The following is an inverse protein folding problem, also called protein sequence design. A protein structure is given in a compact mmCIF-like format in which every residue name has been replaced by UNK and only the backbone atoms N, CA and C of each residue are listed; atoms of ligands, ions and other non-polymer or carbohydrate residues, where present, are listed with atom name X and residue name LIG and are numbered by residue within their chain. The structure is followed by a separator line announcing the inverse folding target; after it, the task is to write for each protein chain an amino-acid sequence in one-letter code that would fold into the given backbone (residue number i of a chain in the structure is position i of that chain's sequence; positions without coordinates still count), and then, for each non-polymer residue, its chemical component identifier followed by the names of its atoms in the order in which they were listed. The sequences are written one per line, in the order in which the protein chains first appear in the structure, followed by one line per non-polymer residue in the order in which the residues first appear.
data_IF_543942149981
#
_entry.id   IF_543942149981
#
_cell.length_a   1.000
_cell.length_b   1.000
_cell.length_c   1.000
_cell.angle_alpha   90.00
_cell.angle_beta   90.00
_cell.angle_gamma   90.00
#
_symmetry.space_group_name_H-M   'P 1'
#
loop_
_entity.id
_entity.type
_entity.pdbx_description
1 polymer ?
#
# COMPACT_ATOMS: atom_id res chain seq x y z
N UNK A 1 0.81 51.01 0.63
CA UNK A 1 0.75 49.31 0.81
C UNK A 1 1.00 49.39 -0.10
N UNK A 2 2.19 48.19 -1.00
CA UNK A 2 2.59 47.58 -2.22
C UNK A 2 1.29 46.26 -2.55
N UNK A 3 0.69 46.29 -3.65
CA UNK A 3 0.12 45.58 -4.12
C UNK A 3 0.20 43.82 -3.84
N UNK A 4 -0.11 42.56 -3.36
CA UNK A 4 0.24 41.47 -2.81
C UNK A 4 0.60 41.17 -4.32
N UNK A 5 2.15 40.51 -4.57
CA UNK A 5 2.51 40.01 -5.55
C UNK A 5 1.87 38.51 -5.81
N UNK A 6 0.63 38.11 -6.56
CA UNK A 6 0.49 37.17 -7.31
C UNK A 6 1.23 36.86 -8.17
N UNK A 7 1.79 35.48 -7.71
CA UNK A 7 2.38 34.21 -8.36
C UNK A 7 1.13 33.44 -8.61
N UNK A 8 1.04 33.65 -10.16
CA UNK A 8 -0.68 32.32 -11.08
C UNK A 8 0.79 31.77 -11.65
N UNK A 9 0.24 30.20 -11.61
CA UNK A 9 1.69 29.19 -12.36
C UNK A 9 0.56 29.37 -13.44
N UNK A 10 1.32 29.36 -14.90
CA UNK A 10 0.78 29.24 -16.02
C UNK A 10 -0.13 28.04 -16.18
N UNK A 11 -1.93 28.25 -17.01
CA UNK A 11 -2.43 26.79 -17.05
C UNK A 11 -1.31 26.10 -17.97
N UNK A 12 -0.68 26.23 -18.72
CA UNK A 12 0.27 24.85 -19.29
C UNK A 12 1.05 24.50 -18.04
N UNK A 13 2.08 24.90 -17.32
CA UNK A 13 2.57 24.43 -16.21
C UNK A 13 2.15 23.56 -15.34
N UNK A 14 0.41 23.72 -14.80
CA UNK A 14 -0.51 23.13 -13.86
C UNK A 14 -0.96 22.03 -15.09
N UNK A 15 -1.06 21.85 -16.55
CA UNK A 15 -1.31 20.97 -17.45
C UNK A 15 -0.40 19.76 -17.23
N UNK A 16 1.06 20.34 -17.71
CA UNK A 16 2.19 19.55 -17.67
C UNK A 16 2.47 18.53 -16.53
N UNK A 17 1.77 19.30 -15.06
CA UNK A 17 2.86 18.90 -13.81
C UNK A 17 1.99 18.07 -13.13
N UNK A 18 0.44 18.24 -13.51
CA UNK A 18 -0.84 17.54 -12.71
C UNK A 18 -1.72 16.56 -13.41
N UNK A 19 -1.19 15.99 -14.36
CA UNK A 19 -2.24 15.09 -15.68
C UNK A 19 -0.61 13.52 -15.68
N UNK A 20 -0.62 13.13 -14.18
CA UNK A 20 -0.37 11.69 -14.59
C UNK A 20 -1.24 10.76 -14.42
N UNK A 21 -2.40 10.73 -15.44
CA UNK A 21 -3.15 10.02 -15.60
C UNK A 21 -2.68 8.64 -15.56
N UNK A 22 -2.93 8.06 -14.24
CA UNK A 22 -2.99 6.16 -14.50
C UNK A 22 -3.84 5.64 -15.03
N UNK A 23 -3.05 5.31 -16.63
CA UNK A 23 -4.89 4.81 -17.25
C UNK A 23 -3.98 3.38 -17.13
N UNK A 24 -4.65 2.28 -15.82
CA UNK A 24 -5.15 1.27 -15.55
C UNK A 24 -6.09 0.85 -16.58
N UNK A 25 -5.57 0.41 -17.30
CA UNK A 25 -6.75 -0.73 -17.96
C UNK A 25 -7.31 -2.07 -17.01
N UNK A 26 -8.64 -2.23 -17.71
CA UNK A 26 -9.37 -2.90 -16.94
C UNK A 26 -8.45 -4.61 -16.88
N UNK A 27 -7.63 -4.59 -18.04
CA UNK A 27 -6.98 -6.14 -18.54
C UNK A 27 -5.42 -6.26 -17.09
N UNK A 28 -5.32 -4.71 -17.21
CA UNK A 28 -4.07 -4.65 -16.33
C UNK A 28 -4.38 -5.37 -14.94
N UNK A 29 -5.57 -4.45 -14.52
CA UNK A 29 -6.18 -4.87 -13.10
C UNK A 29 -6.63 -6.39 -12.92
N UNK A 30 -7.05 -7.05 -13.78
CA UNK A 30 -7.55 -8.74 -13.81
C UNK A 30 -5.74 -9.44 -13.94
N UNK A 31 -4.92 -8.98 -14.64
CA UNK A 31 -3.73 -9.51 -14.62
C UNK A 31 -3.13 -9.52 -13.33
N UNK A 32 -3.75 -8.40 -12.06
CA UNK A 32 -2.55 -8.69 -11.11
C UNK A 32 -3.80 -9.21 -10.24
N UNK A 33 -4.73 -9.02 -10.49
CA UNK A 33 -5.75 -10.13 -9.81
C UNK A 33 -5.87 -11.53 -10.01
N UNK A 34 -5.73 -12.01 -11.04
CA UNK A 34 -5.18 -13.25 -11.94
C UNK A 34 -3.97 -13.65 -11.18
N UNK A 35 -2.82 -12.80 -10.81
CA UNK A 35 -1.76 -13.46 -10.57
C UNK A 35 -2.28 -13.64 -8.79
N UNK A 36 -2.71 -12.72 -7.97
CA UNK A 36 -2.62 -12.98 -7.10
C UNK A 36 -3.65 -14.14 -6.53
N UNK A 37 -4.61 -14.55 -7.48
CA UNK A 37 -5.52 -16.06 -7.26
C UNK A 37 -4.71 -17.36 -7.48
N UNK A 38 -3.99 -17.34 -8.75
CA UNK A 38 -3.33 -18.10 -8.74
C UNK A 38 -1.97 -18.54 -7.79
N UNK A 39 -1.44 -17.40 -7.17
CA UNK A 39 -0.63 -17.75 -5.59
C UNK A 39 -2.15 -18.34 -5.03
N UNK A 40 -1.68 -19.49 -4.19
CA UNK A 40 -2.51 -19.78 -3.31
C UNK A 40 -1.93 -19.28 -1.88
N UNK A 41 -1.28 -18.09 -1.92
CA UNK A 41 -1.05 -17.15 -0.81
C UNK A 41 -1.83 -16.61 -0.03
N UNK A 42 -2.33 -16.60 0.88
CA UNK A 42 -3.77 -16.16 1.59
C UNK A 42 -2.53 -14.87 2.80
N UNK A 43 -2.53 -13.97 2.56
CA UNK A 43 -1.55 -13.34 3.67
C UNK A 43 -2.19 -13.33 5.48
N UNK A 44 -1.92 -13.50 6.35
CA UNK A 44 -2.07 -13.63 7.37
C UNK A 44 -3.48 -12.60 7.78
N UNK A 45 -4.44 -12.78 8.84
CA UNK A 45 -4.88 -11.44 8.96
C UNK A 45 -5.28 -11.46 10.17
N UNK A 46 -4.57 -12.00 11.21
CA UNK A 46 -4.49 -12.03 12.45
C UNK A 46 -2.72 -12.17 12.82
N UNK A 47 -3.01 -11.66 14.45
CA UNK A 47 -1.74 -12.49 15.06
C UNK A 47 -1.53 -13.73 15.01
N UNK A 48 -2.05 -14.41 15.47
CA UNK A 48 -2.50 -16.31 15.32
C UNK A 48 -2.48 -16.86 14.01
N UNK A 49 -3.21 -16.21 13.08
CA UNK A 49 -2.41 -16.80 12.01
C UNK A 49 -1.19 -17.01 11.52
N UNK A 50 -0.64 -15.46 11.43
CA UNK A 50 0.57 -15.34 11.16
C UNK A 50 1.94 -15.44 11.83
N UNK A 51 1.64 -15.94 13.88
CA UNK A 51 2.69 -17.04 14.52
C UNK A 51 2.50 -18.40 13.91
N UNK A 52 1.37 -19.04 13.16
CA UNK A 52 1.41 -20.59 12.64
C UNK A 52 2.18 -20.25 11.62
N UNK A 53 2.26 -19.20 10.49
CA UNK A 53 3.05 -18.92 9.63
C UNK A 53 4.44 -19.13 9.05
N UNK A 54 4.55 -17.74 10.26
CA UNK A 54 6.09 -18.00 10.88
C UNK A 54 6.80 -18.81 11.61
N UNK A 55 6.33 -19.71 12.42
CA UNK A 55 6.60 -20.89 12.91
C UNK A 55 6.73 -22.32 11.72
N UNK A 56 5.98 -22.22 10.36
CA UNK A 56 5.96 -22.88 9.20
C UNK A 56 7.30 -22.84 8.44
N UNK A 57 7.78 -21.59 9.21
CA UNK A 57 8.52 -20.94 7.91
C UNK A 57 7.78 -20.13 6.38
N UNK A 58 6.91 -20.04 6.41
CA UNK A 58 5.84 -19.56 4.94
C UNK A 58 6.01 -18.49 5.14
N UNK A 59 6.14 -17.65 6.20
CA UNK A 59 6.55 -16.20 6.07
C UNK A 59 8.05 -15.70 6.78
N UNK A 60 8.24 -14.76 6.40
CA UNK A 60 9.77 -13.88 6.70
C UNK A 60 9.67 -13.38 8.12
N UNK A 61 10.39 -12.71 8.89
CA UNK A 61 10.54 -12.10 9.77
C UNK A 61 9.51 -10.36 9.62
N UNK A 62 10.41 -10.11 8.56
CA UNK A 62 9.78 -8.56 8.41
C UNK A 62 8.00 -8.67 7.82
N UNK A 63 7.27 -9.86 7.58
CA UNK A 63 6.49 -10.07 7.12
C UNK A 63 5.26 -10.27 9.01
N UNK A 64 6.25 -11.19 9.60
CA UNK A 64 5.87 -11.47 10.94
C UNK A 64 5.77 -10.04 11.92
N UNK A 65 7.17 -8.70 12.07
CA UNK A 65 6.68 -8.32 12.95
C UNK A 65 5.97 -7.08 13.23
N UNK A 66 5.02 -6.79 11.57
CA UNK A 66 3.55 -5.91 12.44
C UNK A 66 2.61 -6.32 13.28
N UNK A 67 2.32 -7.84 12.99
CA UNK A 67 1.58 -8.42 13.91
C UNK A 67 2.06 -8.40 15.45
N UNK A 68 3.79 -8.80 15.39
CA UNK A 68 3.85 -8.32 17.25
C UNK A 68 3.78 -7.45 17.56
N UNK A 69 4.16 -6.13 16.74
CA UNK A 69 3.82 -4.75 17.32
C UNK A 69 2.83 -4.41 17.55
N UNK A 70 2.15 -4.91 16.42
CA UNK A 70 0.19 -4.81 17.22
C UNK A 70 -0.25 -5.55 18.28
N UNK A 71 -0.28 -6.83 18.51
CA UNK A 71 -0.50 -7.20 19.63
C UNK A 71 0.15 -6.62 21.22
N UNK A 72 1.53 -6.31 20.89
CA UNK A 72 2.07 -5.84 21.89
C UNK A 72 1.36 -4.64 22.52
N UNK A 73 1.05 -3.42 21.68
CA UNK A 73 0.40 -2.37 21.88
C UNK A 73 -1.03 -2.76 22.62
N UNK A 74 -1.59 -3.61 21.69
CA UNK A 74 -3.14 -4.09 22.59
C UNK A 74 -2.84 -4.47 23.92
N UNK A 75 -1.59 -5.23 24.54
CA UNK A 75 -1.38 -5.87 25.26
C UNK A 75 -0.84 -4.63 26.39
N UNK A 76 -0.62 -3.72 26.66
CA UNK A 76 -0.59 -2.25 26.89
C UNK A 76 -1.31 -1.33 27.27
N UNK A 77 -1.82 -1.45 26.85
CA UNK A 77 -3.47 -0.72 27.32
C UNK A 77 -4.36 -1.42 28.18
#
# INVERSE_FOLDING_TARGET
ADPPHRFSLSREFHIEHTSLEHHNTQEEADSITRTGREMNFKPPTSFVEAEKLYGLGEISTEEFEPFKRAREAEESK
#
